data_IF_260345213041
#
_entry.id   IF_260345213041
#
_cell.length_a   1.000
_cell.length_b   1.000
_cell.length_c   1.000
_cell.angle_alpha   90.00
_cell.angle_beta   90.00
_cell.angle_gamma   90.00
#
_symmetry.space_group_name_H-M   'P 1'
#
loop_
_entity.id
_entity.type
_entity.pdbx_description
1 polymer ?
#
# COMPACT_ATOMS: atom_id res chain seq x y z
N UNK A 1 16.07 -6.60 -47.72
CA UNK A 1 15.61 -5.94 -46.98
C UNK A 1 16.67 -6.32 -45.64
N UNK A 2 17.40 -5.07 -45.33
CA UNK A 2 18.32 -5.47 -44.29
C UNK A 2 18.16 -4.59 -43.22
N UNK A 3 18.19 -4.78 -41.56
CA UNK A 3 17.65 -3.94 -40.65
C UNK A 3 16.52 -3.51 -40.08
N UNK A 4 15.37 -4.58 -40.70
CA UNK A 4 14.13 -4.60 -40.31
C UNK A 4 14.01 -5.41 -38.39
N UNK A 5 12.50 -4.51 -38.37
CA UNK A 5 12.52 -5.85 -37.19
C UNK A 5 11.80 -7.20 -37.57
N UNK A 6 12.79 -8.42 -36.73
CA UNK A 6 12.49 -9.56 -37.27
C UNK A 6 11.25 -10.45 -37.18
N UNK A 7 10.00 -9.50 -36.35
CA UNK A 7 8.65 -9.91 -36.31
C UNK A 7 7.95 -9.20 -37.59
N UNK A 8 8.60 -8.33 -38.66
CA UNK A 8 7.92 -7.58 -39.37
C UNK A 8 8.41 -8.78 -41.28
N UNK A 9 7.44 -9.14 -41.67
CA UNK A 9 7.19 -9.59 -42.94
C UNK A 9 6.35 -8.50 -44.33
N UNK A 10 7.36 -8.94 -45.39
CA UNK A 10 6.17 -8.56 -46.85
C UNK A 10 5.93 -9.29 -47.47
N UNK A 11 4.74 -9.35 -47.73
CA UNK A 11 4.60 -10.06 -49.23
C UNK A 11 4.97 -9.36 -50.56
N UNK A 12 5.73 -10.42 -51.27
CA UNK A 12 6.17 -9.69 -52.33
C UNK A 12 5.31 -9.28 -53.69
N UNK A 13 4.39 -10.71 -53.44
CA UNK A 13 3.36 -10.50 -55.04
C UNK A 13 2.41 -9.64 -54.35
N UNK A 14 1.64 -9.08 -53.20
CA UNK A 14 0.65 -8.05 -53.02
C UNK A 14 1.04 -7.22 -52.45
N UNK A 15 2.33 -6.98 -52.05
CA UNK A 15 2.83 -5.93 -51.16
C UNK A 15 2.21 -5.52 -49.62
N UNK A 16 1.43 -6.35 -49.60
CA UNK A 16 1.18 -6.64 -47.78
C UNK A 16 2.27 -6.68 -46.59
N UNK A 17 1.91 -5.46 -45.50
CA UNK A 17 2.77 -5.64 -44.62
C UNK A 17 2.13 -6.48 -43.46
N UNK A 18 2.72 -7.52 -43.05
CA UNK A 18 2.69 -8.15 -41.46
C UNK A 18 3.17 -8.47 -40.75
N UNK A 19 2.97 -8.81 -39.18
CA UNK A 19 3.65 -8.68 -38.32
C UNK A 19 3.15 -8.53 -37.13
N UNK A 20 3.55 -8.86 -36.15
CA UNK A 20 3.22 -8.57 -34.59
C UNK A 20 4.61 -8.25 -33.63
N UNK A 21 5.05 -7.36 -32.74
CA UNK A 21 6.65 -7.16 -31.78
C UNK A 21 6.09 -8.22 -31.13
N UNK A 22 6.95 -8.75 -30.23
CA UNK A 22 7.18 -9.99 -29.23
C UNK A 22 6.95 -8.50 -28.15
N UNK A 23 7.53 -9.71 -27.29
CA UNK A 23 7.75 -9.31 -26.04
C UNK A 23 8.41 -8.48 -25.82
N UNK A 24 9.83 -8.77 -26.56
CA UNK A 24 11.43 -8.29 -26.04
C UNK A 24 11.48 -7.05 -27.24
N UNK A 25 10.39 -6.84 -28.30
CA UNK A 25 10.68 -6.07 -29.39
C UNK A 25 9.74 -4.67 -28.84
N UNK A 26 10.37 -3.95 -27.38
CA UNK A 26 9.88 -3.09 -26.76
C UNK A 26 10.51 -1.70 -27.46
N UNK A 27 9.15 -0.62 -28.45
CA UNK A 27 9.92 0.85 -28.50
C UNK A 27 9.09 1.26 -29.48
N UNK A 28 9.38 2.27 -29.96
CA UNK A 28 8.96 2.79 -31.48
C UNK A 28 9.36 2.13 -32.27
N UNK A 29 9.17 2.15 -33.82
CA UNK A 29 9.13 1.20 -34.34
C UNK A 29 8.42 2.25 -35.78
N UNK A 30 9.77 2.64 -37.18
CA UNK A 30 9.61 3.64 -38.37
C UNK A 30 9.78 2.46 -39.06
N UNK A 31 8.75 2.30 -39.60
CA UNK A 31 9.03 0.86 -41.00
C UNK A 31 8.11 2.02 -42.22
N UNK A 32 9.50 1.83 -43.33
CA UNK A 32 9.58 2.63 -44.21
C UNK A 32 9.24 1.73 -45.22
N UNK A 33 8.62 2.06 -46.45
CA UNK A 33 8.18 1.24 -47.60
C UNK A 33 8.43 2.00 -48.69
N UNK A 34 9.56 1.15 -49.66
CA UNK A 34 9.83 2.40 -51.35
C UNK A 34 9.45 1.56 -52.11
N UNK A 35 8.60 2.53 -52.93
CA UNK A 35 8.58 1.38 -54.00
C UNK A 35 10.01 1.16 -55.22
N UNK A 36 9.60 0.39 -55.99
CA UNK A 36 11.02 -0.19 -56.70
C UNK A 36 11.44 1.24 -57.45
N UNK A 37 10.65 1.58 -58.33
CA UNK A 37 10.41 3.34 -59.01
C UNK A 37 11.31 4.21 -58.11
N UNK A 38 11.89 4.03 -56.71
CA UNK A 38 12.07 4.82 -55.93
C UNK A 38 11.50 6.18 -55.78
N UNK A 39 10.19 6.57 -56.23
CA UNK A 39 9.62 7.52 -56.24
C UNK A 39 8.64 7.92 -54.90
N UNK A 40 8.22 6.45 -54.69
CA UNK A 40 6.95 6.70 -53.63
C UNK A 40 7.32 6.33 -52.08
N UNK A 41 7.52 6.24 -51.36
CA UNK A 41 7.94 6.21 -50.22
C UNK A 41 6.60 6.52 -49.17
N UNK A 42 6.45 5.31 -48.43
CA UNK A 42 4.81 5.41 -47.54
C UNK A 42 5.88 5.07 -46.24
N UNK A 43 5.35 5.41 -44.81
CA UNK A 43 6.50 4.92 -43.37
C UNK A 43 4.60 4.94 -42.73
N UNK A 44 4.87 3.83 -41.82
CA UNK A 44 3.73 3.57 -40.48
C UNK A 44 5.02 3.37 -39.49
N UNK A 45 4.01 3.50 -38.19
CA UNK A 45 4.44 3.73 -37.07
C UNK A 45 3.83 2.51 -36.17
N UNK A 46 4.72 1.81 -35.55
CA UNK A 46 3.82 1.06 -34.40
C UNK A 46 5.11 1.05 -33.03
N UNK A 47 4.30 1.08 -32.12
CA UNK A 47 4.61 1.23 -30.71
C UNK A 47 4.49 -0.17 -30.09
N UNK A 48 5.19 -0.37 -29.65
CA UNK A 48 4.90 -1.78 -28.50
C UNK A 48 6.16 -0.96 -26.99
N UNK A 49 5.14 -0.68 -26.04
CA UNK A 49 5.58 -0.32 -24.58
C UNK A 49 5.01 -1.39 -23.53
N UNK A 50 5.78 -1.67 -22.57
CA UNK A 50 5.13 -1.94 -21.86
C UNK A 50 3.95 -0.95 -20.92
N UNK A 51 3.17 -1.84 -20.08
CA UNK A 51 2.39 -1.27 -19.22
C UNK A 51 2.89 0.09 -18.07
N UNK A 52 2.39 0.96 -17.84
CA UNK A 52 3.15 1.88 -17.06
C UNK A 52 2.12 1.55 -15.42
N UNK A 53 3.08 0.91 -14.51
CA UNK A 53 2.18 0.62 -13.49
C UNK A 53 2.77 1.90 -12.31
N UNK A 54 1.32 2.48 -11.56
CA UNK A 54 1.96 3.36 -10.26
C UNK A 54 2.71 3.13 -9.21
N UNK A 55 3.15 3.81 -8.41
CA UNK A 55 4.12 2.99 -7.49
C UNK A 55 3.08 2.77 -6.25
N UNK A 56 3.59 1.57 -6.22
CA UNK A 56 2.41 1.46 -4.94
C UNK A 56 2.93 1.53 -3.31
N UNK A 57 2.70 2.37 -2.26
CA UNK A 57 3.13 2.69 -1.47
C UNK A 57 2.89 1.37 0.22
N UNK A 58 3.67 1.65 0.67
CA UNK A 58 3.96 0.15 1.95
C UNK A 58 2.30 0.38 2.29
N UNK A 59 2.18 -1.19 2.52
CA UNK A 59 0.36 -1.19 3.29
C UNK A 59 0.73 -1.84 4.98
N UNK A 60 0.26 -0.98 5.63
CA UNK A 60 -0.11 -1.77 6.87
C UNK A 60 -1.39 -2.20 7.25
N UNK A 61 -1.09 -3.67 7.25
CA UNK A 61 -2.78 -4.27 7.73
C UNK A 61 -2.00 -5.70 9.08
N UNK A 62 -3.30 -5.22 10.14
CA UNK A 62 -3.63 -5.80 11.42
C UNK A 62 -3.80 -7.67 10.79
N UNK A 63 -2.90 -7.88 11.78
CA UNK A 63 -2.95 -9.55 11.60
C UNK A 63 -4.55 -10.20 11.47
N UNK A 64 -4.39 -11.10 11.18
CA UNK A 64 -5.69 -11.70 10.62
C UNK A 64 -7.06 -10.56 10.18
N UNK A 65 -6.46 -9.76 9.72
CA UNK A 65 -7.63 -8.84 9.08
C UNK A 65 -7.66 -8.91 7.79
N UNK A 66 -8.56 -8.97 6.71
CA UNK A 66 -8.82 -8.87 5.12
C UNK A 66 -8.25 -7.35 4.82
N UNK A 67 -7.75 -7.20 3.42
CA UNK A 67 -7.15 -6.49 2.67
C UNK A 67 -7.66 -6.15 1.61
N UNK A 68 -7.54 -5.16 0.75
CA UNK A 68 -7.64 -4.98 -0.87
C UNK A 68 -7.08 -3.81 -1.19
N UNK A 69 -6.00 -4.12 -1.91
CA UNK A 69 -4.89 -3.26 -2.75
C UNK A 69 -5.42 -3.12 -4.47
N UNK A 70 -5.29 -2.39 -4.75
CA UNK A 70 -5.54 -2.07 -6.25
C UNK A 70 -3.91 -1.85 -7.25
N UNK A 71 -4.16 -2.65 -7.61
CA UNK A 71 -2.53 -2.22 -8.87
C UNK A 71 -3.27 -1.37 -9.87
N UNK A 72 -3.10 -0.08 -10.08
CA UNK A 72 -3.29 0.86 -11.07
C UNK A 72 -2.16 0.68 -11.89
N UNK A 73 -2.46 0.46 -13.12
CA UNK A 73 -2.20 0.83 -14.43
C UNK A 73 -2.15 1.33 -15.61
N UNK A 74 -1.21 1.79 -16.83
CA UNK A 74 -2.05 2.14 -17.91
C UNK A 74 -0.91 1.84 -19.20
N UNK A 75 -1.60 1.62 -20.35
CA UNK A 75 -0.69 1.66 -22.07
C UNK A 75 -0.68 2.80 -22.24
N UNK A 76 0.10 2.69 -23.10
CA UNK A 76 0.75 4.49 -23.43
C UNK A 76 0.25 3.94 -25.14
N UNK A 77 0.30 2.34 -25.15
CA UNK A 77 0.31 2.22 -27.05
C UNK A 77 -0.95 2.87 -27.40
N UNK A 78 -0.83 3.24 -28.89
CA UNK A 78 -1.86 3.59 -29.60
C UNK A 78 -2.36 3.11 -30.45
N UNK A 79 -2.95 1.48 -29.95
CA UNK A 79 -3.56 0.57 -30.60
C UNK A 79 -5.34 0.85 -30.91
N UNK A 80 -5.77 0.37 -31.77
CA UNK A 80 -7.05 0.63 -31.74
C UNK A 80 -8.15 -0.59 -31.01
N UNK A 81 -7.30 -1.12 -30.47
CA UNK A 81 -7.90 -2.25 -29.79
C UNK A 81 -7.19 -1.84 -28.54
N UNK A 82 -8.31 -1.59 -27.44
CA UNK A 82 -8.02 -0.84 -26.14
C UNK A 82 -6.87 -2.27 -25.29
N UNK A 83 -5.67 -2.15 -25.16
CA UNK A 83 -5.75 -3.15 -24.75
C UNK A 83 -5.73 -3.72 -23.51
N UNK A 84 -6.81 -5.13 -23.15
CA UNK A 84 -6.75 -5.17 -21.52
C UNK A 84 -5.22 -5.63 -21.06
N UNK A 85 -5.57 -4.79 -20.26
CA UNK A 85 -4.64 -5.23 -19.14
C UNK A 85 -4.81 -6.71 -18.46
N UNK A 86 -3.61 -7.45 -18.05
CA UNK A 86 -3.96 -8.84 -17.24
C UNK A 86 -2.44 -8.63 -16.63
N UNK A 87 -3.25 -8.84 -15.01
CA UNK A 87 -2.50 -9.05 -13.97
C UNK A 87 -2.55 -10.53 -13.20
N UNK A 88 -0.71 -10.84 -12.89
CA UNK A 88 -0.58 -11.68 -11.51
C UNK A 88 0.43 -12.00 -10.73
N UNK A 89 0.16 -12.67 -9.87
CA UNK A 89 1.29 -12.42 -8.49
C UNK A 89 2.41 -13.56 -9.37
N UNK A 90 3.59 -13.17 -9.11
CA UNK A 90 4.74 -13.72 -9.78
C UNK A 90 5.46 -14.30 -8.78
N UNK A 91 4.95 -13.44 -7.30
CA UNK A 91 5.17 -14.45 -6.02
C UNK A 91 4.55 -13.74 -4.54
N UNK A 92 4.66 -14.36 -3.78
CA UNK A 92 4.15 -13.34 -2.43
C UNK A 92 3.59 -14.23 -1.48
N UNK A 93 3.20 -14.15 -0.33
CA UNK A 93 2.55 -15.29 0.43
C UNK A 93 1.31 -15.81 0.05
N UNK A 94 0.96 -17.17 0.93
CA UNK A 94 0.14 -18.19 0.28
C UNK A 94 -1.39 -17.05 0.39
N UNK A 95 -1.46 -16.34 1.12
CA UNK A 95 -2.71 -15.76 1.56
C UNK A 95 -2.70 -14.50 1.53
N UNK A 96 -2.20 -13.91 -0.26
CA UNK A 96 -2.46 -13.31 -0.88
C UNK A 96 -3.00 -13.46 -2.53
N UNK A 97 -3.87 -13.39 -2.78
CA UNK A 97 -4.40 -13.37 -4.39
C UNK A 97 -4.89 -12.16 -5.11
N UNK A 98 -4.34 -12.04 -6.30
CA UNK A 98 -4.65 -10.73 -7.30
C UNK A 98 -5.53 -11.40 -8.00
N UNK A 99 -6.88 -10.32 -8.74
CA UNK A 99 -7.37 -10.56 -9.44
C UNK A 99 -7.14 -10.59 -10.78
N UNK A 100 -7.33 -11.35 -11.90
CA UNK A 100 -6.26 -11.25 -12.81
C UNK A 100 -6.76 -9.84 -14.26
N UNK A 101 -7.96 -9.37 -13.68
CA UNK A 101 -8.72 -8.69 -14.76
C UNK A 101 -8.92 -6.72 -14.05
N UNK A 102 -8.77 -6.78 -12.72
CA UNK A 102 -9.06 -5.71 -12.20
C UNK A 102 -7.80 -5.38 -11.34
N UNK A 103 -6.91 -6.30 -11.16
CA UNK A 103 -5.20 -5.95 -10.90
C UNK A 103 -5.58 -6.19 -8.95
N UNK A 104 -6.90 -6.36 -8.36
CA UNK A 104 -7.17 -5.86 -6.70
C UNK A 104 -6.17 -7.16 -5.89
N UNK A 105 -5.63 -6.84 -5.38
CA UNK A 105 -4.51 -7.71 -4.37
C UNK A 105 -6.02 -7.47 -3.78
N UNK A 106 -6.42 -9.46 -3.03
CA UNK A 106 -6.99 -9.33 -1.50
C UNK A 106 -6.71 -10.50 -1.04
N UNK A 107 -6.40 -10.57 -0.12
CA UNK A 107 -5.98 -11.44 1.19
C UNK A 107 -6.64 -11.38 2.55
N UNK A 108 -5.47 -12.05 3.54
CA UNK A 108 -6.20 -11.96 4.88
C UNK A 108 -4.47 -12.10 5.86
N UNK A 109 -3.80 -10.95 6.03
CA UNK A 109 -2.16 -11.51 6.79
C UNK A 109 -2.57 -12.42 7.71
N UNK A 110 -1.71 -13.80 7.41
CA UNK A 110 -1.44 -14.25 9.11
C UNK A 110 -0.32 -14.87 9.49
N UNK A 111 0.46 -14.14 8.84
CA UNK A 111 2.19 -14.20 9.26
C UNK A 111 2.53 -12.82 9.80
N UNK A 112 3.00 -11.99 11.18
CA UNK A 112 3.79 -11.13 11.02
C UNK A 112 4.64 -10.49 10.42
N UNK A 113 4.90 -9.47 10.35
CA UNK A 113 6.25 -8.54 9.84
C UNK A 113 6.24 -8.28 8.05
N UNK A 114 7.56 -8.29 7.33
CA UNK A 114 7.16 -7.48 6.37
C UNK A 114 7.33 -8.90 5.36
N UNK A 115 6.23 -8.36 4.79
CA UNK A 115 6.28 -9.66 3.21
C UNK A 115 6.32 -8.40 1.75
N UNK A 116 6.85 -9.11 0.77
CA UNK A 116 7.05 -9.02 -0.49
C UNK A 116 5.93 -9.63 -1.33
N UNK A 117 4.94 -9.08 -2.25
CA UNK A 117 4.58 -9.30 -3.19
C UNK A 117 4.87 -8.78 -4.32
N UNK A 118 5.46 -9.52 -5.46
CA UNK A 118 6.17 -9.05 -7.11
C UNK A 118 4.83 -9.51 -7.71
N UNK A 119 4.30 -8.31 -8.24
CA UNK A 119 3.04 -8.40 -9.22
C UNK A 119 3.74 -8.24 -11.00
N UNK A 120 3.25 -9.09 -11.76
CA UNK A 120 3.34 -8.70 -13.01
C UNK A 120 2.08 -7.75 -13.80
N UNK A 121 2.49 -7.29 -14.26
CA UNK A 121 1.06 -6.40 -15.66
C UNK A 121 1.80 -6.39 -16.95
N UNK A 122 0.63 -7.41 -17.84
CA UNK A 122 0.96 -7.08 -18.98
C UNK A 122 -0.89 -6.79 -19.98
N UNK A 123 -0.47 -6.06 -21.38
CA UNK A 123 -1.43 -5.66 -21.77
C UNK A 123 -1.31 -6.89 -23.36
N UNK A 124 -0.44 -8.17 -23.36
CA UNK A 124 -0.35 -9.66 -24.11
C UNK A 124 0.61 -9.27 -25.05
N UNK A 125 1.25 -7.87 -25.05
CA UNK A 125 2.38 -7.84 -26.22
C UNK A 125 3.84 -7.59 -24.96
N UNK A 126 3.68 -7.13 -24.55
CA UNK A 126 4.93 -6.97 -23.40
C UNK A 126 4.16 -6.73 -21.96
N UNK A 127 5.35 -6.55 -20.81
CA UNK A 127 5.46 -6.67 -18.84
C UNK A 127 5.88 -5.31 -18.07
N UNK A 128 5.06 -5.42 -17.47
CA UNK A 128 5.69 -4.50 -16.45
C UNK A 128 5.44 -4.98 -14.96
N UNK A 129 6.68 -4.95 -14.19
CA UNK A 129 6.51 -5.76 -12.80
C UNK A 129 6.38 -4.52 -11.66
N UNK A 130 5.44 -4.80 -10.31
CA UNK A 130 5.99 -3.96 -9.55
C UNK A 130 6.18 -5.07 -7.85
N UNK A 131 6.63 -3.82 -7.08
CA UNK A 131 6.86 -5.10 -5.71
C UNK A 131 5.74 -4.13 -4.70
N UNK A 132 4.97 -4.83 -4.38
CA UNK A 132 4.60 -4.24 -2.95
C UNK A 132 4.40 -4.66 -2.16
N UNK A 133 5.02 -3.58 -0.92
CA UNK A 133 5.12 -4.22 0.50
C UNK A 133 4.21 -4.21 1.30
N UNK A 134 3.55 -5.10 1.79
CA UNK A 134 2.92 -5.69 2.71
C UNK A 134 3.29 -6.01 4.60
N UNK A 135 3.13 -5.15 5.20
CA UNK A 135 3.94 -5.16 6.98
C UNK A 135 2.38 -5.69 7.65
N UNK A 136 2.62 -6.71 8.39
CA UNK A 136 1.43 -7.32 8.96
C UNK A 136 2.11 -7.29 10.50
N UNK A 137 1.02 -6.50 11.51
CA UNK A 137 1.38 -5.86 12.59
C UNK A 137 0.31 -6.51 13.57
N UNK A 138 0.50 -6.53 14.95
CA UNK A 138 -0.42 -6.23 15.69
C UNK A 138 -1.55 -5.60 15.59
N UNK A 139 -2.60 -5.58 16.32
CA UNK A 139 -3.28 -4.32 16.67
C UNK A 139 -2.98 -3.89 18.15
N UNK A 140 -2.48 -2.73 17.99
CA UNK A 140 -2.02 -1.96 19.31
C UNK A 140 -3.07 -2.03 20.27
N UNK A 141 -3.00 -2.72 21.46
CA UNK A 141 -3.49 -2.87 22.91
C UNK A 141 -3.45 -1.45 22.88
N UNK A 142 -4.58 -0.97 23.17
CA UNK A 142 -4.95 0.90 24.03
C UNK A 142 -4.50 0.90 25.01
N UNK A 143 -3.10 1.84 25.48
CA UNK A 143 -2.58 2.12 26.58
C UNK A 143 -3.29 3.00 27.32
N UNK A 144 -3.79 2.56 28.62
CA UNK A 144 -4.44 3.42 29.58
C UNK A 144 -3.19 4.25 30.13
N UNK A 145 -2.92 5.53 29.80
CA UNK A 145 -2.38 5.88 30.59
C UNK A 145 -2.65 6.71 31.52
N UNK A 146 -2.35 6.21 33.11
CA UNK A 146 -3.28 7.17 33.86
C UNK A 146 -1.96 8.17 34.55
N UNK A 147 -2.67 9.38 35.15
CA UNK A 147 -1.30 10.40 34.99
C UNK A 147 -1.16 9.87 36.49
N UNK A 148 0.21 10.40 36.74
CA UNK A 148 1.01 10.57 38.31
C UNK A 148 0.87 10.96 39.29
N UNK A 149 -0.22 12.23 38.38
CA UNK A 149 -0.87 13.61 39.28
C UNK A 149 -2.11 13.51 39.42
N UNK A 150 -2.49 12.78 40.39
CA UNK A 150 -3.87 13.20 41.40
C UNK A 150 -4.10 14.85 41.79
N UNK A 151 -4.10 15.57 41.15
CA UNK A 151 -4.48 16.81 41.97
C UNK A 151 -5.82 16.80 42.87
N UNK A 152 -5.39 16.73 44.11
CA UNK A 152 -6.71 16.50 45.22
C UNK A 152 -7.03 18.41 45.04
N UNK A 153 -8.01 18.54 44.92
CA UNK A 153 -8.42 19.90 45.23
C UNK A 153 -9.11 20.34 46.22
N UNK A 154 -8.62 20.87 47.52
CA UNK A 154 -9.06 21.28 48.47
C UNK A 154 -9.22 22.39 48.44
N UNK A 155 -10.67 22.02 48.84
CA UNK A 155 -11.72 23.20 48.66
C UNK A 155 -11.34 23.58 49.96
N UNK A 156 -10.68 24.93 50.21
CA UNK A 156 -10.96 25.83 51.28
C UNK A 156 -11.98 26.47 52.08
N UNK A 157 -13.07 25.60 52.79
CA UNK A 157 -13.49 26.22 53.68
C UNK A 157 -13.44 27.05 54.96
N UNK A 158 -13.77 28.24 54.67
CA UNK A 158 -13.61 29.76 55.37
C UNK A 158 -12.53 29.33 57.14
N UNK A 159 -11.62 29.66 57.45
CA UNK A 159 -11.23 29.24 58.94
C UNK A 159 -12.00 29.27 59.95
N UNK A 160 -12.64 28.04 60.40
CA UNK A 160 -13.08 27.95 61.95
C UNK A 160 -12.15 27.13 62.03
N UNK A 161 -11.33 26.43 62.75
CA UNK A 161 -10.35 25.86 63.60
C UNK A 161 -9.26 25.14 62.57
N UNK A 162 -8.33 25.24 63.15
CA UNK A 162 -6.86 24.49 62.09
C UNK A 162 -7.43 22.90 61.67
N UNK A 163 -7.60 22.63 60.82
CA UNK A 163 -7.87 20.71 60.70
C UNK A 163 -6.55 20.50 59.82
N UNK A 164 -6.15 19.58 60.93
CA UNK A 164 -4.50 19.60 59.98
C UNK A 164 -5.69 18.15 59.03
N UNK A 165 -5.43 18.03 57.73
CA UNK A 165 -5.62 17.19 56.96
C UNK A 165 -4.66 15.98 56.53
N UNK A 166 -4.83 14.74 57.03
CA UNK A 166 -3.81 13.99 56.09
C UNK A 166 -4.20 13.01 55.49
N UNK A 167 -3.77 12.43 54.15
CA UNK A 167 -3.85 11.48 52.78
C UNK A 167 -2.71 10.84 53.19
N UNK A 168 -3.25 9.45 53.45
CA UNK A 168 -2.16 8.38 53.49
C UNK A 168 -3.18 7.62 52.30
N UNK A 169 -1.85 7.31 51.19
CA UNK A 169 -1.99 6.55 49.99
C UNK A 169 -1.53 5.24 49.73
N UNK A 170 -2.54 3.96 49.70
CA UNK A 170 -1.92 2.97 49.28
C UNK A 170 -2.46 2.16 48.30
N UNK A 171 -1.44 1.19 48.06
CA UNK A 171 -2.02 0.54 46.65
C UNK A 171 -2.61 -0.56 47.15
N UNK A 172 -4.04 -1.32 46.89
CA UNK A 172 -4.51 -2.83 46.73
C UNK A 172 -4.56 -3.48 45.86
N UNK A 173 -3.95 -4.35 45.31
CA UNK A 173 -4.07 -4.72 43.79
C UNK A 173 -3.89 -3.69 43.20
N UNK A 174 -5.31 -3.85 41.81
CA UNK A 174 -5.15 -2.59 41.18
C UNK A 174 -6.08 -1.16 41.22
N UNK A 175 -6.38 -1.61 42.86
CA UNK A 175 -7.06 -0.25 42.68
C UNK A 175 -6.22 0.20 43.92
N UNK A 176 -6.26 2.23 43.64
CA UNK A 176 -5.48 2.99 44.61
C UNK A 176 -6.82 3.72 45.48
N UNK A 177 -6.34 3.00 46.61
CA UNK A 177 -7.02 3.88 48.35
C UNK A 177 -6.87 4.92 48.53
N UNK A 178 -7.39 5.47 48.94
CA UNK A 178 -7.50 6.65 49.63
C UNK A 178 -8.11 6.88 50.69
N UNK A 179 -7.39 7.17 52.27
CA UNK A 179 -7.82 7.01 53.46
C UNK A 179 -7.77 8.75 53.60
N UNK A 180 -9.26 9.60 53.80
CA UNK A 180 -9.04 10.84 54.42
C UNK A 180 -9.42 10.16 55.64
N UNK A 181 -8.70 11.20 56.74
CA UNK A 181 -8.25 11.77 58.01
C UNK A 181 -8.15 12.51 58.51
N UNK A 182 -9.49 13.39 59.40
CA UNK A 182 -9.55 15.22 59.51
C UNK A 182 -9.25 14.95 60.94
N UNK A 183 -8.34 16.00 61.62
CA UNK A 183 -8.36 15.51 63.13
C UNK A 183 -8.74 16.80 63.76
N UNK A 184 -9.57 17.05 64.62
CA UNK A 184 -9.71 18.40 65.11
C UNK A 184 -8.90 19.01 66.42
N UNK A 185 -8.17 19.63 66.31
CA UNK A 185 -7.64 20.61 67.28
C UNK A 185 -8.54 20.86 68.56
N UNK A 186 -8.75 19.42 69.78
CA UNK A 186 -9.35 20.25 70.20
C UNK A 186 -8.28 20.85 71.50
N UNK A 187 -8.45 21.93 71.98
CA UNK A 187 -7.74 22.99 72.81
C UNK A 187 -7.91 22.64 74.47
N UNK A 188 -7.18 21.83 74.87
CA UNK A 188 -7.55 21.51 76.01
C UNK A 188 -6.70 22.69 77.31
N UNK A 189 -7.68 23.21 77.52
CA UNK A 189 -7.82 23.73 78.74
C UNK A 189 -7.55 23.01 80.04
N UNK A 190 -5.92 23.15 80.62
CA UNK A 190 -5.69 22.53 81.82
C UNK A 190 -5.56 23.62 82.56
N UNK A 191 -5.76 23.29 83.89
CA UNK A 191 -5.97 24.04 85.18
C UNK A 191 -6.57 25.91 84.79
#
# INVERSE_FOLDING_TARGET
>A
MSGNPAWLHINAQTGELSGTPGRNDNGDFVITVTASNGKATNSVKVNNHAPQVAPVARQIVIINSSFSVPIIAKDSDSDSDSDTLTYRLINGPSWAKINPKTGVITGKGAVLGQHLLNVQVSDGKAVSSVAVVMDIVVNPTPVVTIPNTLTAQTRVLTPIDLLMVKFTFYKRSNNLIVHLFAFRKTNGFSY
#
